data_IF_502637361654
#
_entry.id   IF_502637361654
#
_cell.length_a   1.000
_cell.length_b   1.000
_cell.length_c   1.000
_cell.angle_alpha   90.00
_cell.angle_beta   90.00
_cell.angle_gamma   90.00
#
_symmetry.space_group_name_H-M   'P 1'
#
loop_
_entity.id
_entity.type
_entity.pdbx_description
1 polymer ?
#
# COMPACT_ATOMS: atom_id res chain seq x y z
N UNK A 1 -6.76 -2.64 27.77
CA UNK A 1 -5.53 -2.84 27.58
C UNK A 1 -4.90 -2.48 26.40
N UNK A 2 -3.69 -1.76 26.63
CA UNK A 2 -2.68 -1.28 25.46
C UNK A 2 -1.63 -2.32 24.93
N UNK A 3 -2.40 -3.08 23.93
CA UNK A 3 -1.50 -4.20 23.48
C UNK A 3 -0.64 -3.35 22.71
N UNK A 4 0.44 -3.71 22.54
CA UNK A 4 1.63 -2.76 21.74
C UNK A 4 2.49 -3.61 20.29
N UNK A 5 1.85 -3.85 19.54
CA UNK A 5 2.65 -5.03 18.70
C UNK A 5 3.71 -4.90 18.21
N UNK A 6 4.56 -5.56 18.35
CA UNK A 6 5.67 -5.62 17.50
C UNK A 6 5.62 -5.58 15.36
N UNK A 7 6.09 -4.80 15.11
CA UNK A 7 6.85 -4.91 13.49
C UNK A 7 6.49 -6.19 12.70
N UNK A 8 7.28 -6.83 13.67
CA UNK A 8 7.51 -8.16 13.25
C UNK A 8 6.63 -9.09 13.36
N UNK A 9 5.61 -8.80 14.30
CA UNK A 9 4.49 -9.77 14.43
C UNK A 9 3.26 -9.07 13.63
N UNK A 10 3.59 -7.68 13.37
CA UNK A 10 2.52 -7.30 11.84
C UNK A 10 2.74 -8.19 11.00
N UNK A 11 4.01 -8.27 10.79
CA UNK A 11 4.40 -9.11 9.34
C UNK A 11 3.62 -10.64 9.00
N UNK A 12 3.69 -10.80 9.96
CA UNK A 12 3.95 -12.02 10.41
C UNK A 12 2.07 -12.68 10.52
N UNK A 13 1.21 -11.76 10.74
CA UNK A 13 -0.44 -11.42 11.22
C UNK A 13 -0.64 -10.72 9.57
N UNK A 14 0.79 -10.82 9.00
CA UNK A 14 -0.65 -9.84 7.60
C UNK A 14 -0.35 -11.74 6.31
N UNK A 15 0.15 -12.20 6.68
CA UNK A 15 -0.12 -13.82 6.31
C UNK A 15 -1.39 -14.50 6.37
N UNK A 16 -2.16 -14.82 7.86
CA UNK A 16 -3.56 -15.13 7.66
C UNK A 16 -4.42 -14.07 6.94
N UNK A 17 -4.18 -12.63 7.47
CA UNK A 17 -4.84 -11.81 6.70
C UNK A 17 -5.15 -11.62 5.37
N UNK A 18 -4.11 -12.03 4.77
CA UNK A 18 -3.97 -12.09 3.13
C UNK A 18 -4.72 -13.52 2.49
N UNK A 19 -4.50 -14.32 4.01
CA UNK A 19 -5.79 -15.17 2.90
C UNK A 19 -6.81 -15.41 3.14
N UNK A 20 -6.99 -14.86 4.01
CA UNK A 20 -8.70 -14.08 4.62
C UNK A 20 -9.02 -13.23 3.63
N UNK A 21 -8.04 -12.22 3.26
CA UNK A 21 -8.86 -11.22 2.01
C UNK A 21 -9.19 -12.08 0.79
N UNK A 22 -7.91 -13.09 0.35
CA UNK A 22 -8.22 -13.92 -0.71
C UNK A 22 -9.41 -14.87 -0.73
N UNK A 23 -9.85 -15.42 0.38
CA UNK A 23 -11.18 -16.67 0.04
C UNK A 23 -12.18 -14.97 0.19
N UNK A 24 -11.93 -14.40 0.74
CA UNK A 24 -13.09 -13.06 0.35
C UNK A 24 -13.04 -12.42 -1.37
N UNK A 25 -11.99 -12.28 -1.77
CA UNK A 25 -12.11 -12.19 -3.01
C UNK A 25 -12.39 -13.36 -3.72
N UNK A 26 -12.61 -14.35 -3.46
CA UNK A 26 -12.98 -15.68 -4.48
C UNK A 26 -14.52 -15.81 -3.63
N UNK A 27 -14.64 -15.61 -3.26
CA UNK A 27 -16.56 -15.69 -2.72
C UNK A 27 -17.03 -14.34 -3.02
N UNK A 28 -17.03 -13.39 -3.49
CA UNK A 28 -17.72 -12.19 -3.95
C UNK A 28 -17.40 -12.05 -5.61
N UNK A 29 -17.92 -12.24 -6.05
CA UNK A 29 -17.67 -11.85 -8.17
C UNK A 29 -17.59 -10.97 -8.65
N UNK A 30 -18.23 -9.44 -7.49
CA UNK A 30 -17.99 -7.98 -8.07
C UNK A 30 -16.19 -7.45 -7.86
N UNK A 31 -15.85 -8.20 -6.22
CA UNK A 31 -14.65 -7.83 -6.28
C UNK A 31 -13.58 -8.01 -7.37
N UNK A 32 -13.55 -9.52 -7.68
CA UNK A 32 -13.03 -10.24 -8.65
C UNK A 32 -13.24 -9.06 -9.79
N UNK A 33 -14.09 -8.92 -10.41
CA UNK A 33 -14.42 -7.88 -11.71
C UNK A 33 -13.61 -6.34 -11.56
N UNK A 34 -13.81 -6.02 -10.43
CA UNK A 34 -13.23 -4.52 -10.11
C UNK A 34 -11.30 -4.21 -9.66
N UNK A 35 -10.63 -5.64 -10.10
CA UNK A 35 -8.99 -5.84 -10.19
C UNK A 35 -8.63 -5.28 -8.77
N UNK A 36 -8.82 -5.18 -7.94
CA UNK A 36 -8.93 -5.25 -6.58
C UNK A 36 -8.15 -5.61 -6.10
N UNK A 37 -6.36 -5.41 -6.06
CA UNK A 37 -5.37 -6.48 -5.17
C UNK A 37 -6.13 -7.09 -3.56
N UNK A 38 -5.45 -8.24 -3.64
CA UNK A 38 -5.89 -8.81 -2.60
C UNK A 38 -5.72 -8.42 -1.18
N UNK A 39 -4.15 -7.62 -1.13
CA UNK A 39 -3.56 -6.87 0.37
C UNK A 39 -4.92 -6.18 0.56
N UNK A 40 -5.40 -5.31 -0.51
CA UNK A 40 -6.33 -4.08 0.21
C UNK A 40 -7.28 -4.69 0.46
N UNK A 41 -7.63 -5.57 0.28
CA UNK A 41 -9.46 -6.52 0.56
C UNK A 41 -8.96 -6.87 2.35
N UNK A 42 -7.91 -7.59 2.20
CA UNK A 42 -7.66 -7.82 3.32
C UNK A 42 -7.11 -7.03 4.35
N UNK A 43 -6.79 -5.59 4.10
CA UNK A 43 -6.85 -4.68 4.96
C UNK A 43 -8.21 -3.41 5.53
N UNK A 44 -8.76 -3.85 4.34
CA UNK A 44 -9.95 -2.90 4.94
C UNK A 44 -11.06 -3.98 5.72
N UNK A 45 -11.00 -5.53 5.66
CA UNK A 45 -11.74 -6.21 6.34
C UNK A 45 -11.20 -6.20 7.46
N UNK A 46 -9.55 -6.02 7.74
CA UNK A 46 -8.88 -6.02 9.17
C UNK A 46 -9.14 -4.58 10.16
N UNK A 47 -9.54 -3.32 8.89
CA UNK A 47 -9.32 -2.28 9.35
C UNK A 47 -11.32 -2.13 9.97
N UNK A 48 -12.04 -2.79 9.47
CA UNK A 48 -13.50 -2.95 9.48
C UNK A 48 -13.59 -3.27 11.21
N UNK A 49 -12.95 -4.68 11.24
CA UNK A 49 -13.24 -5.75 12.03
C UNK A 49 -12.48 -5.19 13.29
N UNK A 50 -11.20 -4.07 13.10
CA UNK A 50 -10.63 -3.60 14.23
C UNK A 50 -11.83 -2.15 14.62
N UNK A 51 -12.93 -1.32 14.18
CA UNK A 51 -13.62 -0.58 13.85
C UNK A 51 -14.87 -1.17 14.54
N UNK A 52 -15.14 -2.21 14.39
CA UNK A 52 -16.45 -3.00 15.20
C UNK A 52 -15.71 -3.59 16.58
N UNK A 53 -14.08 -3.71 16.85
CA UNK A 53 -13.62 -4.08 18.18
C UNK A 53 -13.66 -2.85 19.06
N UNK A 54 -13.74 -1.69 18.57
CA UNK A 54 -13.65 -0.28 18.60
C UNK A 54 -14.79 0.20 19.87
N UNK A 55 -15.76 -0.14 18.84
CA UNK A 55 -16.93 0.58 19.11
C UNK A 55 -18.10 -0.49 20.30
N UNK A 56 -16.84 -1.74 20.42
CA UNK A 56 -17.53 -2.61 21.19
C UNK A 56 -16.76 -2.01 22.56
N UNK A 57 -16.01 -1.33 22.61
CA UNK A 57 -15.15 -0.70 23.75
C UNK A 57 -14.43 -2.21 24.34
N UNK A 58 -13.85 -2.89 23.82
CA UNK A 58 -13.31 -4.35 24.35
C UNK A 58 -11.63 -4.30 24.11
N UNK A 59 -11.04 -3.42 23.00
CA UNK A 59 -9.42 -3.30 22.80
C UNK A 59 -9.23 -2.02 22.41
N UNK A 60 -8.32 -1.50 22.89
CA UNK A 60 -7.49 -0.15 21.64
C UNK A 60 -6.31 -0.86 21.61
N UNK A 61 -6.00 -1.30 20.17
CA UNK A 61 -5.04 -2.31 19.78
C UNK A 61 -3.85 -0.70 19.42
N UNK A 62 -2.61 -0.49 19.98
CA UNK A 62 -1.74 0.33 19.37
C UNK A 62 -0.32 -0.40 18.27
N UNK A 63 -0.60 -0.18 17.38
CA UNK A 63 0.71 -0.64 16.12
C UNK A 63 2.14 -0.33 16.15
N UNK A 64 2.64 -0.27 16.48
CA UNK A 64 4.01 -0.21 16.49
C UNK A 64 4.68 -0.45 14.98
N UNK A 65 4.41 0.44 13.65
CA UNK A 65 4.74 0.35 12.57
C UNK A 65 5.79 0.38 12.61
N UNK A 66 6.73 1.36 13.15
CA UNK A 66 8.49 1.41 13.06
C UNK A 66 9.30 0.49 13.43
N UNK A 67 10.26 0.07 12.29
CA UNK A 67 11.36 -0.68 12.62
C UNK A 67 12.71 0.24 12.80
N UNK A 68 13.61 -0.04 13.56
CA UNK A 68 14.63 0.70 13.86
C UNK A 68 16.19 -0.87 14.00
N UNK A 69 15.45 -1.84 12.71
CA UNK A 69 17.06 -2.87 12.91
C UNK A 69 17.53 -2.32 11.64
N UNK A 70 18.96 -2.16 12.28
CA UNK A 70 20.11 -1.83 10.61
C UNK A 70 19.85 -2.72 9.73
N UNK A 71 19.92 -4.37 9.82
CA UNK A 71 19.89 -4.89 8.72
C UNK A 71 18.47 -4.50 7.48
N UNK A 72 17.70 -4.27 8.32
CA UNK A 72 16.21 -4.02 7.62
C UNK A 72 16.55 -2.18 6.98
N UNK A 73 17.19 -1.64 7.67
CA UNK A 73 17.08 0.02 7.28
C UNK A 73 18.20 0.25 6.14
N UNK A 74 18.91 -1.14 5.92
CA UNK A 74 19.82 -1.15 5.03
C UNK A 74 19.26 -1.03 3.61
N UNK A 75 18.16 -1.82 3.60
CA UNK A 75 17.01 -2.31 2.23
C UNK A 75 16.74 -1.36 1.57
N UNK A 76 16.27 -0.18 2.55
CA UNK A 76 14.97 0.85 2.91
C UNK A 76 15.93 1.93 2.21
N UNK A 77 16.95 1.90 2.74
CA UNK A 77 17.67 3.61 3.02
C UNK A 77 18.67 3.94 1.87
N UNK A 78 18.69 4.79 0.64
CA UNK A 78 19.93 4.46 0.05
C UNK A 78 21.45 5.46 0.91
N UNK A 79 22.33 5.21 0.51
CA UNK A 79 23.29 4.52 1.10
C UNK A 79 23.86 6.10 2.05
N UNK A 80 23.22 7.41 2.41
CA UNK A 80 24.00 8.64 3.46
C UNK A 80 23.27 8.72 4.50
N UNK A 81 22.12 8.23 4.50
CA UNK A 81 21.12 8.19 5.84
C UNK A 81 21.35 6.81 7.00
N UNK A 82 22.06 6.00 6.36
CA UNK A 82 21.95 4.86 7.78
C UNK A 82 22.52 5.07 9.08
N UNK A 83 23.66 5.74 8.79
CA UNK A 83 24.36 5.97 10.30
C UNK A 83 23.34 6.49 11.20
N UNK A 84 22.01 7.17 10.99
CA UNK A 84 21.69 7.70 11.92
C UNK A 84 20.30 6.64 12.33
N UNK A 85 20.08 5.92 11.75
CA UNK A 85 19.38 4.97 12.39
C UNK A 85 17.73 5.33 12.23
N UNK A 86 16.99 6.18 11.02
CA UNK A 86 16.12 7.13 11.69
C UNK A 86 15.19 5.45 11.56
N UNK A 87 13.50 6.16 12.48
CA UNK A 87 12.58 5.12 12.36
C UNK A 87 11.61 4.93 11.64
N UNK A 88 12.12 4.39 10.63
CA UNK A 88 11.08 4.40 9.35
C UNK A 88 10.00 3.32 9.14
N UNK A 89 9.02 3.87 8.88
CA UNK A 89 7.81 2.57 9.05
C UNK A 89 7.35 2.11 7.59
N UNK A 90 7.22 0.74 8.41
CA UNK A 90 7.37 -0.49 7.38
C UNK A 90 6.55 -0.47 6.22
N UNK A 91 5.32 0.21 6.27
CA UNK A 91 4.32 0.66 4.86
C UNK A 91 5.16 1.06 3.83
N UNK A 92 5.96 2.04 3.81
CA UNK A 92 6.59 2.77 2.46
C UNK A 92 7.14 1.97 1.52
N UNK A 93 8.12 0.87 2.48
CA UNK A 93 8.96 0.07 1.53
C UNK A 93 8.17 -1.33 1.34
N UNK A 94 7.03 -0.91 1.71
CA UNK A 94 6.13 -2.55 0.84
C UNK A 94 5.19 -2.23 0.08
N UNK A 95 4.94 -0.98 0.39
CA UNK A 95 3.49 -0.34 -1.30
C UNK A 95 4.81 -0.32 -2.10
N UNK A 96 5.76 0.01 -2.20
CA UNK A 96 6.49 0.82 -3.08
C UNK A 96 7.48 -0.49 -4.12
N UNK A 97 7.89 -1.49 -3.17
CA UNK A 97 7.95 -3.06 -3.85
C UNK A 97 7.28 -3.57 -4.74
N UNK A 98 5.98 -3.51 -3.61
CA UNK A 98 4.36 -4.28 -4.23
C UNK A 98 4.25 -3.68 -5.66
N UNK A 99 3.85 -1.82 -5.85
CA UNK A 99 3.53 -1.91 -6.95
C UNK A 99 4.33 -1.51 -8.16
N UNK A 100 6.00 -1.55 -7.11
CA UNK A 100 7.06 -2.02 -8.54
C UNK A 100 7.29 -2.94 -9.18
N UNK A 101 6.64 -4.38 -8.17
CA UNK A 101 6.42 -5.94 -8.71
C UNK A 101 5.29 -5.58 -9.65
N UNK A 102 3.85 -4.96 -9.38
CA UNK A 102 3.26 -5.35 -10.42
C UNK A 102 2.92 -4.24 -11.52
N UNK A 103 3.70 -3.03 -11.79
CA UNK A 103 4.25 -2.72 -12.67
C UNK A 103 5.09 -3.25 -14.28
N UNK A 104 6.27 -4.02 -13.61
CA UNK A 104 7.39 -4.99 -13.83
C UNK A 104 6.81 -6.42 -14.47
N UNK A 105 5.61 -7.09 -13.72
CA UNK A 105 5.20 -7.87 -14.33
C UNK A 105 3.95 -7.75 -15.39
N UNK A 106 3.52 -6.23 -15.40
CA UNK A 106 2.34 -6.24 -16.08
C UNK A 106 2.63 -6.19 -17.61
N UNK A 107 2.50 -6.89 -18.71
CA UNK A 107 2.17 -7.68 -19.96
C UNK A 107 2.47 -6.53 -20.66
N UNK A 108 3.76 -5.86 -21.74
CA UNK A 108 4.26 -5.01 -22.77
C UNK A 108 2.90 -5.29 -23.55
N UNK A 109 2.29 -5.98 -23.85
CA UNK A 109 1.17 -6.13 -24.97
C UNK A 109 0.16 -5.56 -24.21
N UNK A 110 -0.54 -5.51 -22.83
CA UNK A 110 -1.37 -4.84 -22.26
C UNK A 110 -1.23 -3.51 -22.35
N UNK A 111 0.07 -3.06 -21.97
CA UNK A 111 0.77 -1.85 -22.29
C UNK A 111 0.74 -1.11 -23.52
N UNK A 112 0.74 -1.57 -24.42
CA UNK A 112 0.70 -1.50 -25.99
C UNK A 112 -0.23 -0.76 -26.46
N UNK A 113 -1.59 -1.96 -26.21
CA UNK A 113 -3.00 -1.62 -26.33
C UNK A 113 -3.44 -0.71 -25.86
N UNK A 114 -3.34 -0.37 -24.37
CA UNK A 114 -4.16 0.79 -23.36
C UNK A 114 -3.05 2.24 -23.84
N UNK A 115 -1.92 1.92 -24.64
CA UNK A 115 -0.86 3.10 -24.70
C UNK A 115 -1.50 4.20 -25.49
N UNK A 116 -2.28 4.14 -25.87
CA UNK A 116 -2.94 5.67 -26.79
C UNK A 116 -3.75 6.39 -25.75
N UNK A 117 -4.47 5.83 -24.84
CA UNK A 117 -5.14 6.21 -23.81
C UNK A 117 -4.87 6.91 -22.76
N UNK A 118 -3.69 6.59 -22.50
CA UNK A 118 -2.47 6.44 -21.27
C UNK A 118 -1.74 7.89 -22.21
N UNK A 119 -1.74 7.69 -23.35
CA UNK A 119 -1.18 9.36 -23.54
C UNK A 119 -2.04 10.31 -24.04
N UNK A 120 -3.02 9.81 -24.16
CA UNK A 120 -4.05 10.97 -24.42
C UNK A 120 -4.39 12.01 -22.91
N UNK A 121 -4.85 10.64 -21.66
CA UNK A 121 -4.56 11.01 -20.30
C UNK A 121 -3.58 11.86 -20.27
N UNK A 122 -2.35 11.79 -20.20
CA UNK A 122 -1.01 12.04 -20.16
C UNK A 122 -0.93 13.52 -20.91
N UNK A 123 -0.80 13.65 -21.96
CA UNK A 123 -1.17 14.75 -22.29
C UNK A 123 -2.46 15.85 -22.06
N UNK A 124 -3.48 15.55 -21.39
CA UNK A 124 -4.62 16.20 -21.14
C UNK A 124 -4.40 16.36 -19.76
N UNK A 125 -3.58 15.90 -18.83
CA UNK A 125 -2.67 16.03 -17.47
C UNK A 125 -2.09 17.08 -17.49
N UNK A 126 -0.74 16.80 -18.32
CA UNK A 126 0.42 18.11 -18.60
C UNK A 126 -0.79 19.52 -19.19
N UNK A 127 -1.72 19.42 -19.91
CA UNK A 127 -2.09 20.47 -20.52
C UNK A 127 -2.92 21.22 -19.25
N UNK A 128 -3.71 20.28 -18.53
CA UNK A 128 -4.39 20.99 -17.59
C UNK A 128 -3.42 21.54 -16.38
N UNK A 129 -2.02 21.00 -16.10
CA UNK A 129 -1.29 21.29 -15.04
C UNK A 129 -0.52 22.41 -15.92
N UNK A 130 -0.41 22.86 -16.97
CA UNK A 130 -0.07 23.97 -17.63
C UNK A 130 -0.46 24.66 -17.64
N UNK A 131 -2.08 25.08 -17.88
CA UNK A 131 -3.15 25.60 -17.66
C UNK A 131 -2.87 26.57 -16.23
N UNK A 132 -3.37 25.64 -15.29
CA UNK A 132 -3.17 26.16 -14.09
C UNK A 132 -1.92 26.74 -13.86
N UNK A 133 -0.72 26.18 -14.55
CA UNK A 133 0.28 26.78 -13.57
C UNK A 133 0.49 28.47 -14.48
N UNK A 134 0.38 28.68 -15.43
CA UNK A 134 0.04 29.87 -16.19
C UNK A 134 -1.08 30.93 -15.43
N UNK A 135 -2.25 30.07 -15.59
CA UNK A 135 -3.33 31.03 -14.58
C UNK A 135 -3.05 31.47 -12.97
N UNK A 136 -1.78 30.58 -12.85
CA UNK A 136 -1.45 31.11 -10.98
C UNK A 136 -0.46 32.39 -11.16
N UNK A 137 -0.13 32.81 -12.14
CA UNK A 137 1.09 33.82 -11.97
C UNK A 137 0.92 34.78 -12.94
N UNK A 138 -0.77 34.57 -13.04
CA UNK A 138 -1.53 36.34 -13.70
C UNK A 138 -2.05 36.79 -12.04
#
# INVERSE_FOLDING_TARGET
MLLSLSPWCLLLLAVPILWIGEGVVRGVPGLARFNIPVPVVGGLLFSAALLGLNLSGWAMITFATKVTSGWWTWLVTPETEWAARPAKALNLPLLVAFFTCIGLGAPVRVLRTGGRALVVLLAAATAELFAKFVNTRG
#
